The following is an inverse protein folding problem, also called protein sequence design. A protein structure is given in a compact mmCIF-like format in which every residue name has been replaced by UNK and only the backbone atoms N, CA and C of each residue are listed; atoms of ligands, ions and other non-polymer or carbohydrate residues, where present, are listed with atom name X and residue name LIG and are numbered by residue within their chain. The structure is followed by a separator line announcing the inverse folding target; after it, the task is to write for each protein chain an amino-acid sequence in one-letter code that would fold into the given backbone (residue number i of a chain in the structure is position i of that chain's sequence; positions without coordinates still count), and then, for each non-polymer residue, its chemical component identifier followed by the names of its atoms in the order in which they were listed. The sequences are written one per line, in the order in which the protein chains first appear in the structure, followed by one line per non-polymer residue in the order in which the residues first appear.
data_IF_440767725702
#
_entry.id   IF_440767725702
#
_cell.length_a   1.000
_cell.length_b   1.000
_cell.length_c   1.000
_cell.angle_alpha   90.00
_cell.angle_beta   90.00
_cell.angle_gamma   90.00
#
_symmetry.space_group_name_H-M   'P 1'
#
loop_
_entity.id
_entity.type
_entity.pdbx_description
1 polymer ?
#
# COMPACT_ATOMS: atom_id res chain seq x y z
N UNK A 1 26.47 14.27 -0.82
CA UNK A 1 25.17 13.83 0.54
C UNK A 1 24.09 14.46 0.27
N UNK A 2 22.81 14.40 -0.48
CA UNK A 2 21.83 15.32 -0.74
C UNK A 2 20.98 15.28 0.44
N UNK A 3 20.17 16.15 1.05
CA UNK A 3 19.50 16.04 2.24
C UNK A 3 18.06 16.18 1.54
N UNK A 4 17.43 15.01 1.76
CA UNK A 4 16.15 15.32 0.96
C UNK A 4 15.13 16.33 1.64
N UNK A 5 15.18 16.79 3.36
CA UNK A 5 14.38 17.25 3.75
C UNK A 5 14.56 18.95 3.56
N UNK A 6 15.79 18.86 4.01
CA UNK A 6 16.08 20.59 3.40
C UNK A 6 16.41 20.93 2.09
N UNK A 7 16.92 20.34 1.34
CA UNK A 7 17.69 20.38 0.21
C UNK A 7 18.92 20.53 -0.26
N UNK A 8 19.77 20.50 1.23
CA UNK A 8 21.05 21.01 1.69
C UNK A 8 21.80 19.69 1.20
N UNK A 9 23.20 20.13 1.17
CA UNK A 9 24.29 18.96 0.77
C UNK A 9 25.21 18.82 2.17
N UNK A 10 26.10 17.88 2.00
CA UNK A 10 26.97 17.83 3.09
C UNK A 10 26.27 16.98 4.35
N UNK A 11 24.93 16.36 3.91
CA UNK A 11 24.78 15.76 5.50
C UNK A 11 23.35 15.34 5.20
N UNK A 12 23.15 13.64 5.84
CA UNK A 12 22.16 12.67 5.57
C UNK A 12 21.13 13.43 5.87
N UNK A 13 19.56 12.70 5.83
CA UNK A 13 18.30 13.54 6.08
C UNK A 13 18.25 13.35 7.61
N UNK A 14 18.36 12.09 8.13
CA UNK A 14 18.70 11.45 9.46
C UNK A 14 19.31 12.69 10.20
N UNK A 15 20.62 13.57 9.72
CA UNK A 15 20.90 14.50 10.50
C UNK A 15 20.81 15.83 10.27
N UNK A 16 19.79 16.16 9.29
CA UNK A 16 19.15 17.39 9.41
C UNK A 16 18.84 18.03 10.70
N UNK A 17 18.91 19.04 11.10
CA UNK A 17 18.66 20.19 12.50
C UNK A 17 17.84 20.86 11.47
N UNK A 18 17.58 21.09 10.36
CA UNK A 18 16.79 22.15 9.71
C UNK A 18 14.85 21.25 9.82
N UNK A 19 14.24 22.02 10.30
CA UNK A 19 12.77 21.78 11.06
C UNK A 19 12.20 21.00 9.47
N UNK A 20 11.48 20.10 9.44
CA UNK A 20 11.44 18.69 8.80
C UNK A 20 10.31 19.91 7.81
N UNK A 21 10.14 19.98 6.50
CA UNK A 21 8.81 20.97 5.31
C UNK A 21 7.81 20.63 6.43
N UNK A 22 6.77 21.41 6.72
CA UNK A 22 5.73 21.22 7.08
C UNK A 22 4.97 20.93 5.64
N UNK A 23 4.14 19.48 5.21
CA UNK A 23 3.58 19.35 4.20
C UNK A 23 2.35 20.41 3.98
N UNK A 24 2.12 20.98 2.94
CA UNK A 24 1.10 21.38 2.35
C UNK A 24 -0.16 20.74 2.46
N UNK A 25 -1.03 20.90 2.31
CA UNK A 25 -2.25 20.59 2.59
C UNK A 25 -2.50 19.70 1.16
N UNK A 26 -2.40 19.83 0.24
CA UNK A 26 -2.36 19.45 -1.28
C UNK A 26 -1.78 18.07 -1.30
N UNK A 27 -0.60 18.07 -0.79
CA UNK A 27 0.30 17.00 -0.52
C UNK A 27 0.10 16.31 0.01
N UNK A 28 -0.79 16.71 1.88
CA UNK A 28 -1.18 15.82 2.59
C UNK A 28 -2.91 14.82 1.78
N UNK A 29 -3.54 15.78 1.29
CA UNK A 29 -4.58 15.32 0.50
C UNK A 29 -4.32 14.23 -0.46
N UNK A 30 -3.22 14.57 -1.61
CA UNK A 30 -2.72 13.22 -2.26
C UNK A 30 -2.37 12.27 -1.93
N UNK A 31 -1.36 12.23 -0.72
CA UNK A 31 -0.90 10.98 -0.19
C UNK A 31 -2.47 10.07 0.50
N UNK A 32 -3.33 11.62 0.87
CA UNK A 32 -4.47 10.09 1.32
C UNK A 32 -5.39 9.60 0.28
N UNK A 33 -5.43 10.20 -0.90
CA UNK A 33 -6.43 9.59 -1.92
C UNK A 33 -5.52 8.36 -2.63
N UNK A 34 -4.35 8.37 -2.70
CA UNK A 34 -3.04 7.26 -2.92
C UNK A 34 -3.63 6.07 -2.06
N UNK A 35 -3.13 6.39 -0.92
CA UNK A 35 -3.59 5.36 0.57
C UNK A 35 -4.84 4.85 0.08
N UNK A 36 -6.22 5.41 0.21
CA UNK A 36 -7.55 4.84 -0.43
C UNK A 36 -7.79 4.22 -1.63
N UNK A 37 -6.62 4.60 -2.36
CA UNK A 37 -6.85 3.68 -3.85
C UNK A 37 -6.20 2.17 -3.71
N UNK A 38 -4.92 1.94 -2.79
CA UNK A 38 -4.05 1.17 -2.50
C UNK A 38 -5.09 0.39 -1.67
N UNK A 39 -5.51 1.10 -0.56
CA UNK A 39 -6.73 0.36 0.41
C UNK A 39 -7.42 -0.71 -0.03
N UNK A 40 -8.03 0.64 -1.33
CA UNK A 40 -9.32 -0.21 -2.08
C UNK A 40 -8.77 -1.68 -3.11
N UNK A 41 -7.71 -1.68 -3.18
CA UNK A 41 -6.91 -2.36 -4.16
C UNK A 41 -6.63 -3.93 -3.72
N UNK A 42 -6.19 -3.58 -2.37
CA UNK A 42 -5.94 -4.55 -1.33
C UNK A 42 -7.01 -5.19 -1.23
N UNK A 43 -7.95 -4.77 -0.86
CA UNK A 43 -9.53 -5.19 -0.47
C UNK A 43 -10.11 -6.13 -1.92
N UNK A 44 -9.69 -5.60 -3.09
CA UNK A 44 -10.26 -6.68 -3.94
C UNK A 44 -9.94 -7.48 -4.13
N UNK A 45 -8.43 -7.06 -3.91
CA UNK A 45 -7.02 -8.43 -4.11
C UNK A 45 -7.37 -10.07 -3.07
N UNK A 46 -8.45 -9.62 -1.80
CA UNK A 46 -8.01 -10.41 -0.93
C UNK A 46 -9.20 -10.74 -1.29
N UNK A 47 -10.87 -10.07 -1.37
CA UNK A 47 -11.66 -10.97 -2.04
C UNK A 47 -11.72 -11.98 -3.83
N UNK A 48 -10.93 -11.44 -3.89
CA UNK A 48 -10.45 -12.36 -5.27
C UNK A 48 -9.65 -13.91 -4.95
N UNK A 49 -8.68 -13.38 -3.77
CA UNK A 49 -8.18 -14.87 -3.28
C UNK A 49 -9.18 -15.46 -2.53
N UNK A 50 -10.13 -14.72 -1.58
CA UNK A 50 -11.17 -15.73 -1.10
C UNK A 50 -12.04 -16.55 -2.04
N UNK A 51 -12.24 -16.22 -2.98
CA UNK A 51 -13.51 -16.62 -4.40
C UNK A 51 -12.39 -17.68 -4.82
N UNK A 52 -11.41 -17.59 -5.33
CA UNK A 52 -10.50 -18.63 -5.40
C UNK A 52 -10.26 -20.01 -4.90
N UNK A 53 -9.78 -19.73 -3.40
CA UNK A 53 -9.93 -20.53 -2.44
C UNK A 53 -11.43 -21.66 -2.32
N UNK A 54 -12.49 -20.69 -2.43
CA UNK A 54 -13.71 -21.05 -2.12
C UNK A 54 -14.38 -21.77 -3.57
N UNK A 55 -13.76 -21.74 -5.19
CA UNK A 55 -13.96 -22.38 -5.63
C UNK A 55 -13.40 -23.49 -6.06
N UNK A 56 -12.07 -23.56 -5.33
CA UNK A 56 -10.66 -24.83 -5.04
C UNK A 56 -11.70 -26.07 -4.16
N UNK A 57 -12.40 -25.12 -3.52
CA UNK A 57 -12.89 -26.04 -2.27
C UNK A 57 -14.34 -26.84 -2.50
N UNK A 58 -15.47 -26.27 -3.93
CA UNK A 58 -16.11 -26.54 -4.89
C UNK A 58 -15.43 -28.12 -5.64
N UNK A 59 -14.63 -27.81 -6.41
CA UNK A 59 -13.73 -28.74 -7.28
C UNK A 59 -13.57 -30.22 -6.64
N UNK A 60 -12.59 -30.21 -5.39
CA UNK A 60 -12.73 -31.01 -4.04
C UNK A 60 -13.93 -31.71 -4.15
N UNK A 61 -15.27 -31.25 -3.36
CA UNK A 61 -16.53 -31.68 -3.19
C UNK A 61 -17.12 -32.59 -4.54
N UNK A 62 -17.18 -31.96 -5.78
CA UNK A 62 -17.61 -32.00 -6.82
C UNK A 62 -16.96 -33.80 -6.98
N UNK A 63 -15.39 -33.71 -6.47
CA UNK A 63 -14.57 -34.98 -7.53
C UNK A 63 -14.94 -36.35 -6.11
N UNK A 64 -15.63 -35.81 -4.71
CA UNK A 64 -15.63 -36.50 -3.66
C UNK A 64 -17.08 -37.17 -3.78
N UNK A 65 -17.87 -36.48 -4.23
CA UNK A 65 -19.66 -37.28 -4.47
C UNK A 65 -19.35 -37.23 -6.19
N UNK A 66 -18.62 -37.58 -6.89
CA UNK A 66 -19.18 -38.62 -7.99
C UNK A 66 -18.68 -39.72 -8.03
N UNK A 67 -18.13 -40.43 -6.83
CA UNK A 67 -18.17 -41.92 -6.70
C UNK A 67 -19.32 -42.50 -6.77
#
# INVERSE_FOLDING_TARGET
IRCYNCRGFGHYARNCTARPRRRDAVYLQTQLLIAQKEEAGIQLQAEEYDLMAAAADLDEIEMQTAF
#
